data_IF_405512544199
#
_entry.id   IF_405512544199
#
_cell.length_a   1.000
_cell.length_b   1.000
_cell.length_c   1.000
_cell.angle_alpha   90.00
_cell.angle_beta   90.00
_cell.angle_gamma   90.00
#
_symmetry.space_group_name_H-M   'P 1'
#
loop_
_entity.id
_entity.type
_entity.pdbx_description
1 polymer ?
#
# COMPACT_ATOMS: atom_id res chain seq x y z
N UNK A 1 -5.27 16.76 -19.43
CA UNK A 1 -4.59 15.63 -20.45
C UNK A 1 -3.52 14.50 -19.56
N UNK A 2 -2.20 14.67 -18.89
CA UNK A 2 -1.42 14.08 -18.66
C UNK A 2 -1.70 13.56 -17.55
N UNK A 3 -2.91 13.89 -16.59
CA UNK A 3 -2.96 13.31 -15.14
C UNK A 3 -4.12 12.69 -15.61
N UNK A 4 -5.04 12.72 -16.48
CA UNK A 4 -6.29 12.26 -17.31
C UNK A 4 -5.57 10.55 -17.65
N UNK A 5 -4.29 10.83 -18.06
CA UNK A 5 -3.58 9.48 -18.88
C UNK A 5 -3.02 8.94 -17.92
N UNK A 6 -2.60 9.35 -17.44
CA UNK A 6 -2.20 8.42 -16.10
C UNK A 6 -2.84 8.40 -15.34
N UNK A 7 -4.33 8.67 -14.97
CA UNK A 7 -5.40 8.06 -14.17
C UNK A 7 -5.65 6.60 -15.24
N UNK A 8 -6.04 6.79 -16.31
CA UNK A 8 -5.97 5.47 -17.46
C UNK A 8 -5.31 4.65 -16.94
N UNK A 9 -4.01 5.02 -16.89
CA UNK A 9 -2.79 4.16 -16.91
C UNK A 9 -2.70 3.30 -15.48
N UNK A 10 -3.02 4.19 -14.39
CA UNK A 10 -3.26 3.44 -13.36
C UNK A 10 -4.49 2.51 -13.32
N UNK A 11 -5.76 2.45 -13.70
CA UNK A 11 -6.99 2.14 -13.98
C UNK A 11 -6.58 0.36 -14.31
N UNK A 12 -5.74 1.22 -15.79
CA UNK A 12 -5.58 -0.32 -16.45
C UNK A 12 -4.70 -1.00 -15.75
N UNK A 13 -4.01 -0.51 -14.63
CA UNK A 13 -3.03 -1.87 -14.07
C UNK A 13 -3.73 -2.12 -12.77
N UNK A 14 -4.66 -1.31 -12.31
CA UNK A 14 -5.26 -1.73 -11.05
C UNK A 14 -6.67 -1.98 -11.41
N UNK A 15 -7.59 -2.93 -11.82
CA UNK A 15 -8.78 -2.65 -12.42
C UNK A 15 -9.77 -2.16 -11.39
N UNK A 16 -9.64 -2.91 -10.39
CA UNK A 16 -10.55 -2.53 -9.08
C UNK A 16 -10.49 -1.58 -8.45
N UNK A 17 -9.59 -0.29 -8.83
CA UNK A 17 -9.54 1.09 -8.13
C UNK A 17 -11.10 1.70 -8.73
N UNK A 18 -11.64 2.12 -7.50
CA UNK A 18 -12.74 3.22 -8.37
C UNK A 18 -11.94 4.54 -8.29
N UNK A 19 -12.19 5.66 -8.57
CA UNK A 19 -12.02 6.84 -8.65
C UNK A 19 -11.88 7.86 -8.07
N UNK A 20 -12.28 7.92 -6.70
CA UNK A 20 -11.29 8.03 -5.75
C UNK A 20 -9.62 7.35 -5.07
N UNK A 21 -9.88 6.28 -5.44
CA UNK A 21 -8.73 5.30 -4.97
C UNK A 21 -7.56 5.40 -5.67
N UNK A 22 -8.05 5.98 -7.69
CA UNK A 22 -7.31 6.30 -8.40
C UNK A 22 -6.76 7.68 -8.31
N UNK A 23 -7.57 8.54 -7.64
CA UNK A 23 -6.83 9.95 -7.04
C UNK A 23 -6.19 9.84 -5.91
N UNK A 24 -6.62 9.19 -5.23
CA UNK A 24 -5.47 8.52 -3.83
C UNK A 24 -4.07 8.53 -4.72
N UNK A 25 -3.88 7.27 -4.99
CA UNK A 25 -2.95 6.57 -5.83
C UNK A 25 -1.92 8.16 -6.43
N UNK A 26 -2.44 8.53 -7.74
CA UNK A 26 -1.93 10.10 -8.17
C UNK A 26 -1.30 10.75 -6.93
N UNK A 27 -2.31 11.23 -6.03
CA UNK A 27 -1.97 12.06 -5.26
C UNK A 27 -1.14 11.85 -4.41
N UNK A 28 -0.97 10.49 -3.59
CA UNK A 28 -0.19 9.62 -2.77
C UNK A 28 1.59 9.57 -3.86
N UNK A 29 1.62 9.53 -4.79
CA UNK A 29 2.87 9.34 -5.19
C UNK A 29 3.25 10.22 -5.87
N UNK A 30 2.92 11.78 -5.94
CA UNK A 30 3.24 13.18 -6.35
C UNK A 30 4.59 13.31 -5.71
N UNK A 31 5.51 13.95 -6.71
CA UNK A 31 6.72 13.73 -6.48
C UNK A 31 7.13 15.53 -5.23
N UNK A 32 7.09 15.52 -4.00
CA UNK A 32 7.34 16.83 -3.40
C UNK A 32 8.63 17.46 -3.32
N UNK A 33 9.56 16.86 -4.32
CA UNK A 33 11.08 17.60 -4.28
C UNK A 33 11.10 18.20 -5.57
N UNK A 34 9.90 19.17 -5.33
CA UNK A 34 10.42 20.21 -6.74
C UNK A 34 10.89 21.18 -5.72
N UNK A 35 11.88 22.27 -6.42
CA UNK A 35 12.11 23.58 -5.90
C UNK A 35 11.07 24.46 -6.90
N UNK A 36 10.55 25.47 -5.70
CA UNK A 36 9.78 26.43 -6.36
C UNK A 36 10.20 27.39 -7.03
N UNK A 37 10.30 28.73 -7.65
CA UNK A 37 10.62 29.91 -7.75
C UNK A 37 10.37 30.62 -6.53
N UNK A 38 10.95 31.52 -5.72
CA UNK A 38 10.85 32.37 -5.72
C UNK A 38 9.53 33.42 -5.26
N UNK A 39 9.43 33.88 -6.35
CA UNK A 39 8.48 34.93 -6.74
C UNK A 39 7.84 33.85 -8.28
N UNK A 40 6.71 33.55 -8.22
CA UNK A 40 5.37 33.42 -9.74
C UNK A 40 4.89 34.93 -10.21
N UNK A 41 5.68 35.37 -11.03
CA UNK A 41 4.36 36.64 -12.04
C UNK A 41 3.37 35.84 -12.89
N UNK A 42 2.50 36.13 -12.49
CA UNK A 42 1.29 35.74 -13.24
C UNK A 42 0.48 36.98 -13.95
N UNK A 43 0.71 37.05 -15.47
CA UNK A 43 0.12 37.98 -16.36
C UNK A 43 -0.79 37.48 -17.11
N UNK A 44 -1.80 38.72 -17.42
CA UNK A 44 -2.98 38.86 -17.95
C UNK A 44 -3.03 39.94 -18.77
N UNK A 45 -3.55 40.18 -20.20
CA UNK A 45 -4.01 41.11 -20.81
C UNK A 45 -5.28 41.20 -20.43
N UNK A 46 -5.45 42.60 -20.37
CA UNK A 46 -7.18 43.16 -19.98
C UNK A 46 -7.41 43.64 -21.51
N UNK A 47 -8.90 43.80 -21.28
CA UNK A 47 -9.69 44.64 -22.53
C UNK A 47 -9.28 45.74 -23.48
N UNK A 48 -8.09 46.36 -22.82
CA UNK A 48 -7.34 47.41 -23.66
C UNK A 48 -5.83 47.03 -23.63
N UNK A 49 -5.40 46.08 -24.36
CA UNK A 49 -4.27 45.42 -24.55
C UNK A 49 -3.17 45.62 -23.29
N UNK A 50 -3.62 46.24 -22.07
CA UNK A 50 -2.24 46.47 -21.16
C UNK A 50 -2.15 44.86 -20.54
N UNK A 51 -0.83 44.27 -20.29
CA UNK A 51 -0.07 43.56 -18.95
C UNK A 51 -0.55 44.31 -17.34
N UNK A 52 -0.97 43.21 -16.92
CA UNK A 52 -1.34 43.28 -15.63
C UNK A 52 -1.48 42.21 -15.06
N UNK A 53 -0.81 42.31 -13.75
CA UNK A 53 0.37 41.16 -12.85
C UNK A 53 -0.33 40.69 -11.73
N UNK A 54 -0.56 39.68 -11.23
CA UNK A 54 -0.31 39.12 -9.98
C UNK A 54 0.55 38.48 -9.64
N UNK A 55 1.36 38.88 -8.05
CA UNK A 55 2.23 38.65 -7.62
C UNK A 55 2.27 37.55 -6.59
N UNK A 56 2.99 36.29 -6.58
CA UNK A 56 2.91 35.11 -5.99
C UNK A 56 4.56 34.66 -5.31
N UNK A 57 4.69 35.25 -3.70
CA UNK A 57 6.11 35.01 -3.21
C UNK A 57 5.81 33.70 -2.68
N UNK A 58 6.53 32.51 -3.24
CA UNK A 58 6.33 31.57 -2.52
C UNK A 58 7.60 31.76 -1.04
N UNK A 59 6.56 30.97 -0.22
CA UNK A 59 6.85 31.11 1.10
C UNK A 59 7.35 29.88 1.34
N UNK A 60 8.51 29.15 2.61
CA UNK A 60 8.82 28.23 3.69
C UNK A 60 7.74 27.53 4.76
N UNK A 61 6.65 28.93 4.89
CA UNK A 61 6.15 29.03 6.28
C UNK A 61 4.87 28.43 5.76
N UNK A 62 4.12 27.52 6.95
CA UNK A 62 3.09 26.72 6.87
C UNK A 62 1.89 27.78 7.30
N UNK A 63 1.85 29.01 7.52
CA UNK A 63 1.00 30.02 7.79
C UNK A 63 0.58 30.59 7.17
N UNK A 64 1.61 31.15 6.14
CA UNK A 64 1.41 32.41 5.00
C UNK A 64 0.38 32.00 3.80
N UNK A 65 -0.60 32.13 3.72
CA UNK A 65 -1.07 31.57 3.07
C UNK A 65 -2.51 32.57 2.56
N UNK A 66 -2.17 33.38 1.56
CA UNK A 66 -3.52 34.49 0.88
C UNK A 66 -2.88 35.94 0.84
N UNK A 67 -3.84 36.63 0.38
CA UNK A 67 -2.94 38.23 0.14
C UNK A 67 -2.56 38.93 1.28
N UNK A 68 -1.19 39.80 0.57
CA UNK A 68 -0.28 39.84 1.70
C UNK A 68 -0.23 41.01 1.47
N UNK A 69 -0.14 42.79 2.86
CA UNK A 69 0.38 43.39 2.44
C UNK A 69 1.58 43.45 2.51
N UNK A 70 2.49 43.91 1.58
CA UNK A 70 3.87 44.13 1.05
C UNK A 70 4.38 46.05 0.81
N UNK A 71 5.48 46.67 1.35
CA UNK A 71 5.20 47.61 1.07
C UNK A 71 6.43 47.86 -0.12
N UNK A 72 6.54 49.18 -1.35
CA UNK A 72 6.92 48.78 -2.70
C UNK A 72 8.58 48.69 -2.75
N UNK A 73 9.00 48.46 -1.69
CA UNK A 73 10.17 48.16 -2.06
C UNK A 73 10.68 46.69 -1.79
N UNK A 74 10.18 46.14 -0.80
CA UNK A 74 9.87 45.08 -0.48
C UNK A 74 9.76 43.92 -1.86
N UNK A 75 8.90 44.63 -2.48
CA UNK A 75 8.29 43.47 -3.90
C UNK A 75 8.96 43.82 -4.82
N UNK A 76 9.76 45.30 -5.04
CA UNK A 76 10.58 45.46 -6.14
C UNK A 76 11.77 44.71 -5.85
N UNK A 77 12.29 44.37 -4.25
CA UNK A 77 13.37 43.43 -4.07
C UNK A 77 13.23 41.69 -4.38
N UNK A 78 11.74 41.54 -3.88
CA UNK A 78 11.50 40.03 -3.96
C UNK A 78 11.62 39.90 -5.50
N UNK A 79 11.15 40.56 -6.45
CA UNK A 79 11.09 40.77 -8.28
C UNK A 79 12.35 40.89 -8.67
N UNK A 80 13.05 41.32 -8.38
CA UNK A 80 14.45 41.27 -8.64
C UNK A 80 15.51 40.57 -7.98
N UNK A 81 15.60 40.07 -7.26
CA UNK A 81 15.57 38.38 -6.77
C UNK A 81 15.39 37.65 -7.32
N UNK A 82 14.24 37.61 -7.88
CA UNK A 82 13.69 36.50 -8.72
C UNK A 82 13.77 36.53 -10.15
N UNK A 83 14.62 37.68 -10.94
CA UNK A 83 15.14 37.90 -12.32
C UNK A 83 14.50 38.78 -13.18
N UNK A 84 13.77 39.42 -12.39
CA UNK A 84 12.62 40.15 -12.74
C UNK A 84 13.14 41.93 -13.40
N UNK A 85 14.36 42.07 -13.17
CA UNK A 85 15.10 43.08 -12.77
C UNK A 85 14.85 44.59 -13.57
N UNK A 86 15.01 43.65 -14.95
CA UNK A 86 14.46 44.82 -16.30
C UNK A 86 13.40 45.87 -16.68
N UNK A 87 12.61 45.01 -15.45
CA UNK A 87 10.88 45.85 -15.97
C UNK A 87 10.35 46.17 -14.30
N UNK A 88 10.88 45.80 -13.13
CA UNK A 88 9.99 45.85 -12.03
C UNK A 88 8.76 47.33 -11.27
N UNK A 89 10.08 48.32 -12.32
CA UNK A 89 8.65 49.16 -11.69
C UNK A 89 7.24 48.81 -12.42
N UNK A 90 7.18 49.04 -13.74
CA UNK A 90 6.72 48.81 -14.67
C UNK A 90 5.71 47.80 -14.12
N UNK A 91 6.23 46.34 -13.80
CA UNK A 91 5.53 45.37 -13.21
C UNK A 91 4.49 45.77 -11.94
N UNK A 92 5.26 46.41 -11.08
CA UNK A 92 4.87 47.08 -9.69
C UNK A 92 3.26 47.80 -9.88
N UNK A 93 3.56 48.86 -10.85
CA UNK A 93 2.38 49.89 -11.65
C UNK A 93 1.41 49.44 -12.02
N UNK A 94 1.57 47.94 -12.80
CA UNK A 94 0.25 47.50 -13.04
C UNK A 94 -0.16 45.91 -12.60
N UNK A 95 0.45 45.58 -11.12
CA UNK A 95 -0.14 44.77 -10.36
C UNK A 95 -2.08 45.01 -9.99
N UNK A 96 -2.76 44.00 -10.58
CA UNK A 96 -4.44 43.85 -10.30
C UNK A 96 -4.20 44.70 -9.04
N UNK A 97 -5.50 45.21 -8.76
CA UNK A 97 -5.74 45.51 -7.09
C UNK A 97 -7.36 44.59 -7.38
N UNK A 98 -7.33 43.94 -6.01
CA UNK A 98 -8.58 43.34 -5.43
C UNK A 98 -9.61 44.36 -4.93
N UNK A 99 -11.24 43.97 -5.13
CA UNK A 99 -12.04 44.88 -4.69
C UNK A 99 -11.95 45.92 -3.98
N UNK A 100 -11.26 45.69 -2.66
CA UNK A 100 -10.90 46.14 -1.52
C UNK A 100 -9.77 46.73 -1.97
N UNK A 101 -9.55 47.44 -3.24
CA UNK A 101 -8.73 48.38 -3.41
C UNK A 101 -6.74 47.86 -3.17
N UNK A 102 -6.18 46.33 -2.34
CA UNK A 102 -5.31 46.09 -2.05
C UNK A 102 -4.54 46.04 -3.06
N UNK A 103 -3.27 45.62 -3.49
CA UNK A 103 -2.59 44.64 -4.58
C UNK A 103 -3.05 43.57 -4.79
N UNK A 104 -2.78 42.51 -5.30
CA UNK A 104 -2.85 41.58 -5.53
C UNK A 104 -1.59 40.92 -5.62
N UNK A 105 -1.12 40.76 -4.39
CA UNK A 105 0.24 40.23 -3.80
C UNK A 105 0.30 39.10 -2.76
N UNK A 106 0.44 37.68 -2.93
CA UNK A 106 0.05 36.35 -2.22
C UNK A 106 1.20 35.90 -1.80
N UNK A 107 1.29 35.81 -0.45
CA UNK A 107 2.25 35.06 -0.16
C UNK A 107 1.97 33.53 0.13
N UNK A 108 1.85 32.02 -0.73
CA UNK A 108 2.06 31.22 -0.81
C UNK A 108 2.79 30.07 0.09
N UNK A 109 2.62 29.14 0.67
CA UNK A 109 3.22 27.95 0.61
C UNK A 109 3.35 27.04 -0.58
N UNK A 110 4.17 25.94 -0.93
CA UNK A 110 4.59 25.09 -1.83
C UNK A 110 3.05 24.64 -1.93
N UNK A 111 2.43 23.72 -1.05
CA UNK A 111 1.03 22.73 -1.29
C UNK A 111 0.34 24.37 -1.75
N UNK A 112 0.19 25.22 -1.69
CA UNK A 112 -1.08 26.13 -2.21
C UNK A 112 -0.68 26.33 -3.49
N UNK A 113 0.14 25.88 -4.05
CA UNK A 113 1.04 26.32 -5.39
C UNK A 113 0.55 24.40 -6.35
N UNK A 114 1.56 24.04 -5.96
CA UNK A 114 1.72 23.04 -6.17
C UNK A 114 0.31 21.42 -5.35
N UNK A 115 -0.33 21.94 -4.67
CA UNK A 115 -0.75 20.81 -4.25
C UNK A 115 0.45 19.94 -3.42
N UNK A 116 -0.26 18.46 -3.95
CA UNK A 116 0.55 17.20 -3.19
C UNK A 116 1.45 17.46 -3.97
N UNK A 117 2.11 17.66 -4.89
CA UNK A 117 3.53 17.79 -5.69
C UNK A 117 3.20 17.47 -7.51
N UNK A 118 4.57 17.59 -7.79
CA UNK A 118 4.09 16.57 -9.41
C UNK A 118 3.82 15.47 -9.86
N UNK A 119 3.28 15.27 -11.25
CA UNK A 119 2.62 13.83 -11.38
C UNK A 119 3.82 13.25 -11.35
N UNK A 120 4.21 12.04 -11.08
CA UNK A 120 4.95 10.17 -11.00
C UNK A 120 4.52 9.69 -11.40
N UNK A 121 4.11 9.04 -12.96
CA UNK A 121 3.59 8.47 -13.67
C UNK A 121 4.29 6.94 -12.94
N UNK A 122 5.65 6.96 -13.61
CA UNK A 122 6.59 5.77 -12.32
C UNK A 122 6.07 5.34 -11.24
N UNK A 123 5.47 6.53 -10.49
CA UNK A 123 5.32 6.39 -9.17
C UNK A 123 4.25 5.38 -8.79
N UNK A 124 3.36 6.23 -9.44
CA UNK A 124 1.64 5.75 -9.52
C UNK A 124 1.73 4.71 -9.72
N UNK A 125 2.22 4.23 -11.09
CA UNK A 125 2.51 2.53 -11.15
C UNK A 125 2.96 1.76 -10.24
N UNK A 126 3.40 2.14 -9.37
CA UNK A 126 3.57 1.29 -8.34
C UNK A 126 2.28 1.26 -7.24
N UNK A 127 1.15 1.06 -7.25
CA UNK A 127 0.38 1.37 -6.26
C UNK A 127 0.18 2.75 -5.70
N UNK A 128 -0.96 2.28 -4.39
CA UNK A 128 -0.97 3.14 -3.21
C UNK A 128 0.26 3.32 -2.32
N UNK A 129 0.61 4.71 -2.38
CA UNK A 129 2.12 5.29 -1.51
C UNK A 129 1.78 5.66 -0.20
N UNK A 130 0.35 6.08 0.35
CA UNK A 130 0.26 6.50 1.64
C UNK A 130 -1.64 6.38 1.66
N UNK A 131 -1.68 5.88 2.97
CA UNK A 131 -3.18 5.92 3.65
C UNK A 131 -3.23 7.74 4.04
N UNK A 132 -4.02 8.00 3.52
CA UNK A 132 -4.48 9.64 4.48
C UNK A 132 -5.77 9.57 5.04
N UNK A 133 -5.43 10.18 5.76
CA UNK A 133 -6.75 10.51 7.06
C UNK A 133 -7.45 11.40 6.52
N UNK A 134 -7.13 12.21 5.79
CA UNK A 134 -7.42 13.12 5.27
C UNK A 134 -8.42 13.17 4.36
N UNK A 135 -8.38 11.91 3.69
CA UNK A 135 -9.33 12.02 2.36
C UNK A 135 -9.78 10.42 2.81
N UNK A 136 -10.03 10.44 4.11
CA UNK A 136 -11.03 9.69 4.78
C UNK A 136 -12.40 9.89 4.89
N UNK A 137 -13.61 9.76 5.21
CA UNK A 137 -14.57 9.80 5.76
C UNK A 137 -15.15 9.09 7.07
N UNK A 138 -16.21 9.16 7.57
CA UNK A 138 -17.11 8.64 8.52
C UNK A 138 -16.96 7.42 8.43
N UNK A 139 -17.61 6.86 7.37
CA UNK A 139 -17.59 5.47 6.15
C UNK A 139 -16.62 4.42 6.32
N UNK A 140 -15.35 5.15 6.87
CA UNK A 140 -14.33 4.42 6.28
C UNK A 140 -13.65 4.43 8.44
N UNK A 141 -14.61 4.08 9.34
CA UNK A 141 -14.48 4.51 10.53
C UNK A 141 -15.24 2.77 10.84
N UNK A 142 -14.89 2.16 11.59
CA UNK A 142 -15.15 0.46 11.83
C UNK A 142 -14.45 -0.14 13.17
N UNK A 143 -15.52 -0.77 14.11
CA UNK A 143 -15.22 -1.26 15.36
C UNK A 143 -14.93 -2.70 15.20
N UNK A 144 -13.96 -2.97 15.67
CA UNK A 144 -13.13 -4.28 15.73
C UNK A 144 -14.02 -4.72 17.08
N UNK A 145 -15.00 -5.82 17.13
CA UNK A 145 -16.01 -6.00 17.88
C UNK A 145 -15.24 -7.49 18.54
N UNK A 146 -15.61 -7.46 20.42
CA UNK A 146 -15.01 -8.79 20.79
C UNK A 146 -15.14 -10.08 20.20
N UNK A 147 -16.25 -10.28 19.18
CA UNK A 147 -16.18 -11.35 18.03
C UNK A 147 -15.39 -11.38 17.09
N UNK A 148 -13.92 -10.40 17.01
CA UNK A 148 -13.56 -10.67 16.11
C UNK A 148 -13.90 -10.23 15.03
N UNK A 149 -15.03 -9.64 14.44
CA UNK A 149 -15.62 -9.19 13.38
C UNK A 149 -15.66 -7.53 13.74
N UNK A 150 -15.61 -6.94 12.22
CA UNK A 150 -15.31 -5.34 11.74
C UNK A 150 -16.63 -5.27 11.25
N UNK A 151 -17.26 -3.65 11.81
CA UNK A 151 -18.69 -3.25 11.82
C UNK A 151 -18.40 -2.23 11.50
N UNK A 152 -18.87 -1.29 10.48
CA UNK A 152 -19.12 -0.26 10.21
C UNK A 152 -19.33 0.61 11.83
N UNK A 153 -18.50 1.68 11.82
CA UNK A 153 -18.65 2.80 13.32
C UNK A 153 -20.39 3.25 13.17
N UNK A 154 -21.13 3.45 14.51
CA UNK A 154 -22.24 3.47 14.03
C UNK A 154 -22.43 5.18 15.10
N UNK A 155 -22.16 6.01 14.74
CA UNK A 155 -21.96 7.25 15.24
C UNK A 155 -23.47 7.70 15.33
N UNK A 156 -23.14 7.88 17.10
CA UNK A 156 -24.26 9.10 17.48
C UNK A 156 -23.90 10.05 18.08
N UNK A 157 -24.43 11.40 18.20
CA UNK A 157 -24.16 12.38 18.83
C UNK A 157 -23.91 11.76 20.69
N UNK A 158 -22.46 12.38 21.14
CA UNK A 158 -22.46 11.96 22.41
C UNK A 158 -21.40 10.45 22.13
N UNK A 159 -21.57 10.02 21.20
CA UNK A 159 -20.43 8.53 21.26
C UNK A 159 -19.34 8.87 21.60
N UNK A 160 -18.73 7.82 22.45
CA UNK A 160 -17.24 7.94 22.79
C UNK A 160 -16.25 6.63 22.24
N UNK A 161 -15.02 7.22 21.70
CA UNK A 161 -14.24 6.09 21.29
C UNK A 161 -14.13 5.20 22.48
N UNK A 162 -13.65 3.62 22.29
CA UNK A 162 -13.19 2.73 23.33
C UNK A 162 -12.20 2.39 22.76
N UNK A 163 -11.23 2.61 21.88
CA UNK A 163 -9.78 2.44 21.30
C UNK A 163 -10.31 0.87 20.81
N UNK A 164 -11.64 0.69 20.43
CA UNK A 164 -11.59 -0.76 19.44
C UNK A 164 -12.19 -0.10 17.92
N UNK A 165 -12.00 1.27 17.81
CA UNK A 165 -12.00 2.22 16.80
C UNK A 165 -11.08 1.83 15.91
N UNK A 166 -11.17 1.74 14.09
CA UNK A 166 -10.05 1.87 13.76
C UNK A 166 -10.66 2.63 12.17
N UNK A 167 -9.77 3.47 11.79
CA UNK A 167 -9.92 4.19 10.93
C UNK A 167 -9.42 3.07 9.30
N UNK A 168 -10.10 2.92 8.34
CA UNK A 168 -9.36 1.63 7.80
C UNK A 168 -9.48 2.45 6.50
N UNK A 169 -8.45 2.64 5.51
CA UNK A 169 -8.61 2.63 3.87
C UNK A 169 -8.76 1.35 3.50
N UNK A 170 -10.46 1.26 2.40
CA UNK A 170 -10.71 0.56 2.47
C UNK A 170 -10.61 -0.07 0.78
N UNK A 171 -9.85 -1.58 0.03
CA UNK A 171 -9.05 -1.41 -1.13
C UNK A 171 -10.32 -3.24 -1.31
N UNK A 172 -10.67 -3.09 -2.25
CA UNK A 172 -11.70 -3.98 -3.38
C UNK A 172 -11.08 -4.92 -3.89
N UNK A 173 -10.21 -5.87 -3.64
CA UNK A 173 -9.90 -7.31 -5.04
C UNK A 173 -10.94 -7.69 -5.70
N UNK A 174 -11.44 -7.86 -6.79
CA UNK A 174 -12.31 -8.88 -7.28
C UNK A 174 -11.65 -9.84 -7.47
N UNK A 175 -12.60 -11.09 -7.72
CA UNK A 175 -12.27 -12.71 -8.14
C UNK A 175 -11.56 -12.50 -9.09
N UNK A 176 -10.53 -13.36 -9.11
CA UNK A 176 -9.40 -13.43 -10.22
C UNK A 176 -8.52 -12.37 -10.27
N UNK A 177 -8.82 -10.87 -9.76
CA UNK A 177 -7.94 -10.29 -9.94
C UNK A 177 -6.61 -10.39 -8.87
N UNK A 178 -5.55 -9.57 -9.11
CA UNK A 178 -4.18 -9.44 -8.39
C UNK A 178 -3.79 -8.25 -8.53
N UNK A 179 -3.68 -7.39 -7.74
CA UNK A 179 -3.01 -6.42 -8.34
C UNK A 179 -1.75 -6.44 -7.01
N UNK A 180 -0.42 -6.20 -7.86
CA UNK A 180 0.84 -5.69 -7.08
C UNK A 180 1.10 -4.03 -6.77
N UNK A 181 0.89 -3.80 -5.21
CA UNK A 181 1.35 -2.25 -5.01
C UNK A 181 2.89 -2.90 -4.02
N UNK A 182 3.87 -2.17 -5.12
CA UNK A 182 5.28 -1.54 -5.04
C UNK A 182 5.69 -0.73 -4.46
N UNK A 183 4.91 0.09 -4.22
CA UNK A 183 5.58 1.11 -3.27
C UNK A 183 5.57 1.08 -2.21
N UNK A 184 6.41 1.85 -0.87
CA UNK A 184 5.95 1.91 -0.24
C UNK A 184 4.94 2.65 0.81
N UNK A 185 4.32 2.19 1.34
CA UNK A 185 2.47 2.92 1.91
C UNK A 185 3.26 3.36 3.32
N UNK A 186 2.92 4.76 3.23
CA UNK A 186 3.04 5.43 4.74
C UNK A 186 2.06 5.80 4.91
N UNK A 187 1.41 6.40 6.32
CA UNK A 187 0.56 7.35 6.62
C UNK A 187 0.52 8.70 7.14
N UNK A 188 -0.92 9.42 6.72
CA UNK A 188 -0.82 10.85 6.99
C UNK A 188 -1.89 10.66 8.08
N UNK A 189 -1.92 11.58 9.44
CA UNK A 189 -3.21 11.92 9.75
C UNK A 189 -3.52 12.84 10.10
N UNK A 190 -4.93 12.68 10.26
CA UNK A 190 -5.91 14.07 10.06
C UNK A 190 -5.11 15.23 10.58
N UNK A 191 -4.96 16.59 9.96
CA UNK A 191 -4.03 17.67 9.98
C UNK A 191 -5.64 18.30 9.58
N UNK A 192 -6.17 19.47 10.97
CA UNK A 192 -6.91 20.23 11.13
C UNK A 192 -6.68 21.50 10.15
N UNK A 193 -5.04 21.80 9.90
CA UNK A 193 -5.04 23.13 8.77
C UNK A 193 -5.39 22.30 7.13
N UNK A 194 -5.68 21.58 6.91
CA UNK A 194 -6.33 21.42 5.24
C UNK A 194 -7.33 21.20 5.49
N UNK A 195 -8.21 21.56 6.26
CA UNK A 195 -9.59 21.69 6.40
C UNK A 195 -10.30 22.80 6.68
N UNK A 196 -11.56 23.14 6.45
CA UNK A 196 -12.41 24.27 6.48
C UNK A 196 -13.05 24.86 7.06
N UNK A 197 -12.48 25.80 8.65
CA UNK A 197 -13.09 25.86 9.82
C UNK A 197 -14.18 27.09 9.54
N UNK A 198 -15.43 26.93 9.88
CA UNK A 198 -16.51 27.84 10.12
C UNK A 198 -16.50 28.50 11.81
N UNK A 199 -16.18 29.93 12.03
CA UNK A 199 -16.44 30.20 13.72
C UNK A 199 -15.57 29.32 14.38
N UNK A 200 -14.62 29.10 14.26
CA UNK A 200 -14.17 27.92 15.39
C UNK A 200 -14.67 26.30 15.48
N UNK A 201 -15.55 26.35 14.64
CA UNK A 201 -16.09 24.79 14.75
C UNK A 201 -15.64 24.69 13.03
N UNK A 202 -14.90 23.19 13.57
CA UNK A 202 -14.40 22.94 12.62
C UNK A 202 -15.59 21.98 11.60
N UNK A 203 -15.98 22.20 10.36
CA UNK A 203 -17.25 22.23 9.46
C UNK A 203 -16.74 21.44 8.43
N UNK A 204 -17.02 20.18 8.60
CA UNK A 204 -16.46 19.32 7.11
C UNK A 204 -17.33 19.23 5.99
N UNK A 205 -16.82 18.94 4.97
CA UNK A 205 -17.43 18.62 3.52
C UNK A 205 -18.38 17.59 3.81
N UNK A 206 -19.87 17.83 2.74
CA UNK A 206 -20.77 16.76 2.28
C UNK A 206 -21.22 15.65 3.35
N UNK A 207 -20.59 14.76 4.50
CA UNK A 207 -21.05 13.57 5.19
C UNK A 207 -20.73 14.06 6.55
N UNK A 208 -21.08 15.32 7.26
CA UNK A 208 -21.34 15.09 8.55
C UNK A 208 -22.33 15.87 9.28
N UNK A 209 -23.52 15.10 9.80
CA UNK A 209 -24.45 15.73 10.24
C UNK A 209 -24.21 15.94 11.80
N UNK A 210 -24.34 17.75 11.93
CA UNK A 210 -24.87 18.10 13.26
C UNK A 210 -23.95 18.60 14.46
N UNK A 211 -22.81 18.63 14.21
CA UNK A 211 -21.88 19.14 15.35
C UNK A 211 -20.44 18.19 15.95
N UNK A 212 -19.71 19.26 16.45
CA UNK A 212 -18.49 20.30 16.56
C UNK A 212 -16.93 20.02 16.32
N UNK A 213 -16.85 18.43 16.18
CA UNK A 213 -15.11 18.01 15.92
C UNK A 213 -15.58 16.81 15.06
N UNK A 214 -14.49 16.58 14.03
CA UNK A 214 -14.67 15.27 13.10
C UNK A 214 -13.84 14.31 13.75
N UNK A 215 -14.77 12.91 13.77
CA UNK A 215 -14.01 11.65 14.23
C UNK A 215 -12.92 11.63 13.84
N UNK A 216 -12.07 11.70 12.99
CA UNK A 216 -10.83 11.55 12.23
C UNK A 216 -9.62 12.36 13.20
N UNK A 217 -10.13 13.03 14.21
CA UNK A 217 -8.96 13.62 14.85
C UNK A 217 -8.50 12.72 15.73
N UNK A 218 -9.54 11.53 16.37
CA UNK A 218 -9.30 10.91 17.45
C UNK A 218 -8.37 9.65 17.23
N UNK A 219 -8.35 9.03 15.65
CA UNK A 219 -7.06 7.97 15.11
C UNK A 219 -5.61 8.82 15.11
N UNK A 220 -4.91 8.11 15.72
CA UNK A 220 -3.37 8.08 15.84
C UNK A 220 -2.77 7.19 14.65
N UNK A 221 -3.56 6.70 14.04
CA UNK A 221 -3.19 5.51 12.65
C UNK A 221 -4.09 5.13 11.92
N UNK A 222 -4.03 5.09 10.93
CA UNK A 222 -4.79 4.79 9.34
C UNK A 222 -4.47 2.86 9.01
N UNK A 223 -4.99 2.20 9.05
CA UNK A 223 -5.45 0.73 8.78
C UNK A 223 -5.56 0.79 7.35
N UNK A 224 -5.27 -0.61 6.79
CA UNK A 224 -6.15 -1.20 5.48
C UNK A 224 -6.60 -1.87 5.89
N UNK A 225 -7.96 -1.79 5.05
CA UNK A 225 -9.22 -3.72 5.20
C UNK A 225 -9.08 -3.69 3.63
N UNK A 226 -8.46 -5.17 3.61
CA UNK A 226 -8.18 -5.69 2.34
C UNK A 226 -9.55 -6.45 2.21
N UNK A 227 -10.80 -6.39 1.05
CA UNK A 227 -12.02 -6.92 0.67
C UNK A 227 -11.77 -7.37 -0.57
N UNK A 228 -12.80 -8.06 -0.86
CA UNK A 228 -13.16 -8.94 -2.01
C UNK A 228 -12.13 -9.72 -2.27
N UNK A 229 -12.72 -11.39 -2.85
CA UNK A 229 -11.81 -12.68 -3.13
C UNK A 229 -10.44 -12.72 -3.61
N UNK A 230 -9.74 -11.88 -4.40
CA UNK A 230 -8.75 -11.67 -5.23
C UNK A 230 -7.77 -11.44 -4.46
N UNK A 231 -6.80 -11.43 -5.15
CA UNK A 231 -5.14 -11.32 -4.00
C UNK A 231 -4.72 -9.43 -4.02
N UNK A 232 -4.27 -9.11 -3.26
CA UNK A 232 -3.02 -7.96 -3.06
C UNK A 232 -2.00 -7.94 -2.68
N UNK A 233 -1.34 -7.87 -3.66
CA UNK A 233 0.36 -8.27 -2.97
C UNK A 233 1.31 -6.77 -2.48
N UNK A 234 1.81 -6.82 -1.89
CA UNK A 234 2.02 -6.10 -0.67
C UNK A 234 4.14 -6.27 -1.18
N UNK A 235 4.74 -5.54 -1.88
CA UNK A 235 6.21 -6.13 -1.67
C UNK A 235 6.90 -4.64 -1.14
N UNK A 236 6.42 -3.57 -1.02
CA UNK A 236 7.12 -2.45 -0.42
C UNK A 236 7.12 -2.64 1.02
N UNK A 237 8.14 -1.41 1.77
CA UNK A 237 8.02 -1.50 3.50
C UNK A 237 7.01 -0.27 3.91
N UNK A 238 6.09 -0.90 4.53
CA UNK A 238 4.85 -0.23 4.56
C UNK A 238 4.89 0.40 6.28
N UNK A 239 4.68 1.39 6.36
CA UNK A 239 5.23 2.27 7.72
C UNK A 239 3.75 2.76 8.46
N UNK A 240 2.86 2.21 7.83
CA UNK A 240 1.67 2.93 8.41
C UNK A 240 1.51 2.22 10.18
N UNK A 241 0.57 2.57 11.08
CA UNK A 241 0.69 1.87 11.76
C UNK A 241 -0.67 1.02 11.88
N UNK A 242 -1.48 1.72 11.74
CA UNK A 242 -2.54 0.92 11.81
C UNK A 242 -3.37 -0.31 11.63
N UNK A 243 -4.56 -1.05 11.63
CA UNK A 243 -4.62 -2.64 11.52
C UNK A 243 -4.81 -2.33 10.30
N UNK A 244 -4.17 -3.91 9.44
CA UNK A 244 -4.33 -4.33 8.74
C UNK A 244 -5.71 -5.50 8.81
N UNK A 245 -6.44 -5.39 8.11
CA UNK A 245 -7.34 -6.16 8.51
C UNK A 245 -7.58 -6.77 6.77
N UNK A 246 -7.59 -8.34 6.92
CA UNK A 246 -7.76 -9.14 5.77
C UNK A 246 -9.25 -9.75 6.11
N UNK A 247 -10.52 -9.39 5.05
CA UNK A 247 -11.49 -9.51 5.10
C UNK A 247 -11.93 -10.78 4.35
N UNK A 248 -11.16 -11.06 3.41
CA UNK A 248 -11.84 -12.27 2.23
C UNK A 248 -10.55 -11.96 1.05
N UNK A 249 -10.33 -13.17 0.54
CA UNK A 249 -8.97 -13.35 -0.49
C UNK A 249 -8.00 -13.44 0.53
N UNK A 250 -6.60 -13.09 -0.57
CA UNK A 250 -5.51 -12.65 -0.27
C UNK A 250 -5.12 -11.67 -0.22
N UNK A 251 -3.65 -11.57 1.27
CA UNK A 251 -3.15 -10.62 1.26
C UNK A 251 -2.02 -11.14 1.19
N UNK A 252 -0.89 -10.84 0.10
CA UNK A 252 0.56 -11.62 -0.51
C UNK A 252 1.86 -10.34 0.24
N UNK A 253 2.00 -11.06 1.26
CA UNK A 253 3.51 -10.15 1.45
C UNK A 253 4.64 -11.09 0.66
N UNK A 254 4.87 -10.45 -0.52
CA UNK A 254 5.94 -10.98 -1.24
C UNK A 254 7.08 -9.69 -1.77
N UNK A 255 8.10 -10.36 -2.12
CA UNK A 255 8.96 -9.03 -2.68
C UNK A 255 8.59 -9.28 -4.19
N UNK A 256 9.01 -8.36 -5.22
CA UNK A 256 9.23 -7.81 -6.38
C UNK A 256 9.51 -9.66 -6.90
N UNK A 257 10.37 -9.86 -6.52
CA UNK A 257 11.18 -10.81 -7.09
C UNK A 257 10.85 -12.24 -6.90
N UNK A 258 10.25 -12.42 -5.82
CA UNK A 258 9.23 -13.57 -5.38
C UNK A 258 8.32 -13.59 -6.63
N UNK A 259 7.32 -12.23 -6.65
CA UNK A 259 5.85 -12.08 -7.58
C UNK A 259 6.65 -12.04 -8.85
N UNK A 260 7.21 -12.18 -9.88
CA UNK A 260 7.95 -12.34 -10.67
C UNK A 260 8.14 -13.47 -11.00
N UNK A 261 8.70 -14.09 -10.46
CA UNK A 261 9.28 -15.35 -10.29
C UNK A 261 7.41 -16.30 -10.25
N UNK A 262 6.93 -15.98 -9.60
CA UNK A 262 5.41 -16.88 -9.74
C UNK A 262 4.97 -16.79 -10.93
N UNK A 263 4.76 -15.25 -11.38
CA UNK A 263 4.04 -15.15 -12.78
C UNK A 263 5.08 -15.60 -14.00
N UNK A 264 6.30 -16.05 -13.80
CA UNK A 264 7.00 -17.34 -14.64
C UNK A 264 6.26 -18.01 -15.10
N UNK A 265 6.78 -19.07 -13.30
CA UNK A 265 6.07 -20.69 -13.45
C UNK A 265 4.61 -20.62 -13.73
N UNK A 266 3.85 -19.49 -13.41
CA UNK A 266 2.15 -19.77 -13.97
C UNK A 266 2.36 -19.25 -15.52
N UNK A 267 3.07 -18.75 -16.36
CA UNK A 267 3.06 -18.68 -17.60
C UNK A 267 3.61 -19.82 -18.16
N UNK A 268 4.75 -20.43 -17.69
CA UNK A 268 5.11 -21.72 -18.03
C UNK A 268 4.29 -22.93 -17.62
N UNK A 269 3.36 -23.33 -16.94
CA UNK A 269 2.52 -24.12 -16.42
C UNK A 269 1.31 -23.80 -17.41
N UNK A 270 1.06 -22.76 -17.72
CA UNK A 270 -0.38 -22.65 -18.72
C UNK A 270 0.22 -23.07 -20.28
N UNK A 271 1.41 -22.57 -20.56
CA UNK A 271 1.34 -23.29 -21.59
C UNK A 271 1.97 -24.60 -22.04
N UNK A 272 2.30 -25.57 -20.63
CA UNK A 272 2.31 -26.86 -20.89
C UNK A 272 0.73 -27.70 -20.99
N UNK A 273 -0.29 -27.01 -20.06
CA UNK A 273 -1.66 -27.45 -20.51
C UNK A 273 -2.57 -27.50 -21.65
N UNK A 274 -2.00 -26.32 -22.24
CA UNK A 274 -2.64 -26.25 -23.37
C UNK A 274 -1.66 -26.84 -25.14
N UNK A 275 -0.23 -27.31 -24.77
CA UNK A 275 0.07 -28.81 -25.78
C UNK A 275 -0.40 -30.11 -25.43
N UNK A 276 -1.20 -30.02 -24.59
CA UNK A 276 -1.23 -31.13 -24.01
C UNK A 276 -2.45 -31.59 -24.43
N UNK A 277 -3.66 -30.38 -24.47
CA UNK A 277 -4.80 -30.33 -24.70
C UNK A 277 -5.46 -30.42 -26.35
N UNK A 278 -4.49 -29.89 -27.56
CA UNK A 278 -4.24 -29.90 -28.61
C UNK A 278 -3.44 -31.21 -29.47
N UNK A 279 -4.27 -31.85 -29.83
CA UNK A 279 -3.60 -33.50 -30.64
C UNK A 279 -2.33 -32.44 -31.88
N UNK A 280 -1.04 -32.97 -31.81
CA UNK A 280 -0.21 -32.52 -32.64
C UNK A 280 -0.89 -32.67 -34.11
N UNK A 281 -1.42 -30.97 -34.93
CA UNK A 281 -1.68 -31.30 -35.79
C UNK A 281 -1.01 -29.79 -36.30
N UNK A 282 0.14 -29.70 -37.26
CA UNK A 282 1.13 -28.93 -37.80
C UNK A 282 0.78 -27.01 -37.25
N UNK A 283 1.91 -26.54 -36.70
CA UNK A 283 2.92 -25.24 -36.80
C UNK A 283 4.02 -24.85 -36.59
N UNK A 284 4.41 -25.63 -37.18
CA UNK A 284 6.06 -24.38 -37.54
C UNK A 284 5.65 -23.43 -38.46
N UNK A 285 4.92 -22.36 -37.63
CA UNK A 285 5.01 -21.04 -38.14
C UNK A 285 5.28 -20.37 -37.01
N UNK A 286 5.89 -19.17 -37.15
CA UNK A 286 6.57 -18.46 -36.78
C UNK A 286 5.98 -17.67 -36.07
N UNK A 287 6.03 -17.74 -34.82
CA UNK A 287 5.06 -16.53 -34.12
C UNK A 287 6.25 -15.81 -33.51
N UNK A 288 7.14 -15.33 -34.00
CA UNK A 288 8.07 -14.38 -33.41
C UNK A 288 7.55 -13.35 -32.55
N UNK A 289 6.96 -13.48 -32.24
CA UNK A 289 5.49 -12.12 -31.41
C UNK A 289 6.28 -11.96 -30.49
N UNK A 290 7.59 -11.37 -30.08
CA UNK A 290 8.48 -11.08 -29.30
C UNK A 290 7.66 -10.67 -28.05
N UNK A 291 7.18 -11.41 -26.74
CA UNK A 291 7.01 -11.39 -26.10
C UNK A 291 7.25 -9.72 -25.38
N UNK A 292 7.47 -8.57 -24.98
CA UNK A 292 7.91 -7.60 -24.37
C UNK A 292 8.24 -8.22 -22.90
N UNK A 293 10.15 -8.33 -22.60
CA UNK A 293 10.32 -9.11 -22.03
C UNK A 293 9.53 -8.58 -20.02
N UNK A 294 9.16 -9.75 -19.66
CA UNK A 294 8.49 -9.50 -18.11
C UNK A 294 9.90 -9.09 -17.51
N UNK A 295 10.36 -7.12 -17.24
CA UNK A 295 10.98 -6.57 -16.51
C UNK A 295 10.88 -7.14 -15.79
N UNK A 296 11.78 -8.12 -15.94
CA UNK A 296 12.31 -8.31 -13.54
C UNK A 296 13.37 -7.45 -13.82
N UNK A 297 12.79 -6.67 -12.89
CA UNK A 297 13.63 -5.62 -12.19
C UNK A 297 15.12 -6.26 -11.91
N UNK A 298 16.30 -5.60 -12.50
CA UNK A 298 17.70 -6.21 -11.83
C UNK A 298 18.01 -5.66 -10.41
N UNK A 299 17.07 -5.49 -9.60
CA UNK A 299 16.87 -5.03 -8.00
C UNK A 299 17.70 -5.72 -7.54
N UNK A 300 19.44 -5.54 -7.26
CA UNK A 300 19.74 -6.26 -6.38
C UNK A 300 20.17 -6.73 -5.00
N UNK A 301 18.63 -6.04 -4.84
CA UNK A 301 18.19 -6.13 -3.11
C UNK A 301 16.69 -6.33 -2.72
N UNK A 302 16.39 -7.67 -3.30
CA UNK A 302 15.31 -8.24 -2.86
C UNK A 302 14.76 -7.57 -1.75
N UNK A 303 14.60 -6.95 -0.83
CA UNK A 303 14.24 -6.21 0.45
C UNK A 303 12.47 -7.07 0.73
N UNK A 304 12.94 -7.98 1.86
CA UNK A 304 11.45 -8.30 1.90
C UNK A 304 10.18 -7.60 2.61
N UNK A 305 9.42 -7.56 2.20
CA UNK A 305 8.18 -6.48 2.43
C UNK A 305 8.13 -6.48 3.86
N UNK A 306 7.59 -5.64 4.34
CA UNK A 306 7.08 -5.70 6.11
C UNK A 306 5.79 -4.39 6.25
N UNK A 307 4.91 -4.76 7.06
CA UNK A 307 4.10 -4.02 8.07
C UNK A 307 4.34 -3.51 9.02
N UNK A 308 4.04 -2.24 9.54
CA UNK A 308 4.58 -1.75 10.64
C UNK A 308 3.45 -2.04 11.88
N UNK A 309 2.20 -1.89 10.77
CA UNK A 309 0.76 -2.33 12.21
C UNK A 309 0.45 -3.68 12.31
N UNK A 310 -0.16 -4.13 13.44
CA UNK A 310 -0.75 -5.22 13.41
C UNK A 310 -1.73 -6.02 12.41
N UNK A 311 -1.97 -7.32 12.10
CA UNK A 311 -2.28 -8.02 10.78
C UNK A 311 -3.57 -9.03 11.70
N UNK A 312 -5.01 -8.44 11.08
CA UNK A 312 -5.96 -9.36 11.48
C UNK A 312 -5.99 -10.30 10.46
N UNK A 313 -6.48 -11.86 10.29
CA UNK A 313 -6.95 -12.41 9.00
C UNK A 313 -8.08 -13.36 9.71
N UNK A 314 -9.16 -12.80 9.08
CA UNK A 314 -10.59 -13.52 8.95
C UNK A 314 -10.47 -15.05 8.50
N UNK A 315 -11.48 -15.82 9.37
CA UNK A 315 -12.28 -16.38 8.39
C UNK A 315 -12.37 -16.66 7.09
N UNK A 316 -12.01 -17.65 6.22
CA UNK A 316 -12.00 -17.39 4.55
C UNK A 316 -11.13 -16.73 4.43
N UNK A 317 -10.35 -15.72 4.59
CA UNK A 317 -8.89 -14.75 4.31
C UNK A 317 -8.01 -15.96 4.55
N UNK A 318 -6.86 -15.39 4.05
CA UNK A 318 -5.23 -15.55 3.47
C UNK A 318 -4.52 -14.02 3.98
N UNK A 319 -3.64 -14.84 4.60
CA UNK A 319 -2.06 -13.98 4.47
C UNK A 319 -1.35 -14.95 4.51
N UNK A 320 -0.89 -14.75 2.94
CA UNK A 320 0.65 -15.24 3.01
C UNK A 320 2.32 -14.84 2.90
N UNK A 321 3.26 -15.10 2.28
CA UNK A 321 4.78 -14.79 1.96
C UNK A 321 5.24 -14.94 2.96
N UNK A 322 6.64 -14.04 2.76
CA UNK A 322 7.96 -14.12 3.81
C UNK A 322 8.08 -13.06 3.99
N UNK A 323 7.61 -11.93 4.63
CA UNK A 323 7.86 -10.96 4.96
C UNK A 323 7.77 -10.05 6.32
N UNK A 324 7.76 -9.08 6.69
CA UNK A 324 7.73 -9.15 8.29
C UNK A 324 7.05 -8.26 8.64
N UNK A 325 5.59 -8.44 9.41
CA UNK A 325 4.73 -7.89 10.21
C UNK A 325 5.41 -7.40 11.72
N UNK A 326 5.79 -6.05 12.14
CA UNK A 326 6.14 -5.60 13.20
C UNK A 326 5.52 -5.70 14.50
N UNK A 327 4.38 -6.06 14.15
CA UNK A 327 3.58 -5.75 15.58
C UNK A 327 2.33 -7.55 15.69
N UNK A 328 1.38 -7.51 16.03
CA UNK A 328 0.82 -8.69 16.21
C UNK A 328 0.26 -9.22 14.53
N UNK A 329 0.23 -10.50 14.71
CA UNK A 329 -0.61 -11.65 13.96
C UNK A 329 -1.62 -12.18 14.60
N UNK A 330 -2.71 -12.02 14.29
CA UNK A 330 -3.89 -12.62 14.80
C UNK A 330 -4.80 -13.16 13.80
N UNK A 331 -4.58 -14.79 13.79
CA UNK A 331 -5.09 -15.49 12.38
C UNK A 331 -6.27 -16.58 13.29
N UNK A 332 -7.65 -16.08 12.32
CA UNK A 332 -8.66 -16.39 12.06
C UNK A 332 -8.88 -17.29 11.01
N UNK A 333 -7.90 -17.39 10.02
CA UNK A 333 -8.61 -17.83 8.71
C UNK A 333 -7.09 -19.25 8.66
N UNK A 334 -6.35 -18.13 7.03
CA UNK A 334 -5.41 -18.93 6.99
C UNK A 334 -4.04 -18.34 6.72
N UNK A 335 -3.10 -18.94 7.57
CA UNK A 335 -1.47 -18.33 7.21
C UNK A 335 -0.74 -19.22 6.57
N UNK A 336 -0.29 -18.51 5.43
CA UNK A 336 1.02 -19.32 4.53
C UNK A 336 2.34 -18.61 4.79
N UNK A 337 3.03 -19.25 5.78
CA UNK A 337 4.40 -18.74 6.38
C UNK A 337 5.32 -19.35 4.82
N UNK A 338 5.66 -18.71 4.03
CA UNK A 338 6.88 -18.87 3.29
C UNK A 338 5.85 -18.29 1.72
N UNK A 339 6.31 -17.92 0.66
CA UNK A 339 6.10 -17.80 -0.83
C UNK A 339 6.38 -18.99 -1.78
N UNK A 340 5.08 -19.71 -2.09
CA UNK A 340 5.62 -20.93 -3.17
C UNK A 340 6.31 -20.91 -4.24
N UNK A 341 6.94 -19.40 -4.92
CA UNK A 341 8.09 -19.68 -5.98
C UNK A 341 9.04 -18.51 -5.31
N UNK A 342 9.92 -18.75 -4.03
CA UNK A 342 10.79 -17.84 -3.69
C UNK A 342 12.18 -17.68 -4.32
N UNK A 343 12.39 -16.52 -3.85
CA UNK A 343 14.06 -16.02 -5.12
C UNK A 343 14.69 -15.94 -3.72
N UNK A 344 16.38 -16.31 -4.15
CA UNK A 344 17.32 -15.92 -3.07
C UNK A 344 18.03 -14.56 -3.57
N UNK A 345 18.60 -13.50 -2.30
CA UNK A 345 18.49 -12.26 -2.29
C UNK A 345 19.68 -11.58 -3.80
N UNK A 346 19.75 -12.65 -4.79
CA UNK A 346 20.35 -12.52 -6.29
C UNK A 346 18.75 -12.53 -7.20
N UNK A 347 17.74 -12.42 -6.80
CA UNK A 347 16.13 -12.88 -7.60
C UNK A 347 16.38 -14.22 -8.36
N UNK A 348 17.35 -15.57 -7.79
CA UNK A 348 17.49 -16.22 -8.26
C UNK A 348 16.40 -17.68 -7.88
N UNK A 349 15.73 -18.45 -8.10
CA UNK A 349 15.61 -19.54 -7.80
C UNK A 349 15.71 -19.85 -6.49
N UNK A 350 15.50 -19.85 -5.20
CA UNK A 350 15.26 -20.43 -4.05
C UNK A 350 14.38 -21.59 -4.05
N UNK A 351 14.92 -23.20 -3.82
CA UNK A 351 14.49 -24.06 -4.25
C UNK A 351 14.85 -24.65 -2.72
N UNK A 352 15.42 -24.12 -1.96
CA UNK A 352 15.70 -24.84 -0.40
C UNK A 352 15.18 -24.86 0.38
N UNK A 353 13.76 -23.67 0.46
CA UNK A 353 12.91 -23.65 1.77
C UNK A 353 13.41 -22.61 2.64
N UNK A 354 14.79 -22.51 3.00
CA UNK A 354 15.07 -21.89 4.00
C UNK A 354 15.54 -19.83 3.73
N UNK A 355 15.23 -19.29 2.78
CA UNK A 355 15.26 -17.72 3.23
C UNK A 355 13.33 -17.60 2.77
N UNK A 356 12.83 -18.58 3.46
CA UNK A 356 11.32 -18.10 3.15
C UNK A 356 10.20 -17.64 4.47
N UNK A 357 11.51 -17.90 5.32
CA UNK A 357 10.59 -16.84 6.33
C UNK A 357 9.53 -15.79 6.71
N UNK A 358 8.23 -16.30 7.37
CA UNK A 358 7.44 -14.75 8.06
C UNK A 358 7.56 -14.78 9.30
N UNK A 359 7.86 -13.20 9.43
CA UNK A 359 8.28 -12.79 10.71
C UNK A 359 7.22 -11.63 11.27
N UNK A 360 7.07 -12.52 12.69
CA UNK A 360 6.37 -11.31 13.33
C UNK A 360 7.00 -10.85 14.92
N UNK A 361 6.93 -9.31 15.09
CA UNK A 361 7.70 -9.36 15.54
C UNK A 361 6.78 -9.00 17.00
N UNK A 362 5.50 -9.22 16.88
CA UNK A 362 4.72 -8.92 18.17
C UNK A 362 4.19 -10.57 18.27
N UNK A 363 3.55 -11.31 18.60
CA UNK A 363 2.74 -12.08 19.00
C UNK A 363 1.97 -12.79 17.82
N UNK A 364 1.90 -13.84 17.72
CA UNK A 364 0.72 -14.50 16.96
C UNK A 364 0.19 -15.54 17.01
N UNK A 365 -1.11 -14.99 17.10
CA UNK A 365 -2.37 -15.78 18.11
C UNK A 365 -3.00 -16.59 16.83
N UNK A 366 -3.04 -17.98 17.11
CA UNK A 366 -4.14 -18.72 16.29
C UNK A 366 -5.05 -19.62 16.86
N UNK A 367 -6.47 -18.95 15.65
CA UNK A 367 -7.74 -19.54 16.92
C UNK A 367 -7.82 -21.38 16.37
N UNK A 368 -8.53 -21.70 16.81
CA UNK A 368 -9.09 -23.16 16.82
C UNK A 368 -8.90 -23.56 15.40
N UNK A 369 -10.42 -22.97 14.65
CA UNK A 369 -10.40 -23.08 13.40
C UNK A 369 -9.40 -22.94 12.39
N UNK A 370 -8.38 -21.98 12.73
CA UNK A 370 -7.59 -21.51 11.98
C UNK A 370 -6.65 -22.20 11.32
N UNK A 371 -5.82 -22.18 10.69
CA UNK A 371 -4.60 -22.55 9.41
C UNK A 371 -3.58 -21.96 9.78
N UNK A 372 -2.08 -22.77 10.01
CA UNK A 372 -1.23 -22.33 9.70
C UNK A 372 -0.77 -23.28 8.38
N UNK A 373 -0.06 -22.87 7.28
CA UNK A 373 1.02 -23.91 6.08
C UNK A 373 2.16 -23.04 6.56
N UNK A 374 3.63 -24.29 6.74
CA UNK A 374 4.44 -24.08 6.37
C UNK A 374 4.84 -24.50 4.85
N UNK A 375 5.52 -23.47 3.89
CA UNK A 375 6.11 -23.60 2.90
C UNK A 375 7.65 -24.54 3.13
N UNK A 376 7.43 -25.31 2.27
CA UNK A 376 8.66 -26.41 2.18
C UNK A 376 9.37 -26.35 1.00
N UNK A 377 10.62 -26.59 0.76
CA UNK A 377 11.49 -27.04 -0.60
C UNK A 377 12.43 -28.15 -0.70
N UNK A 378 13.48 -27.85 -1.01
CA UNK A 378 14.03 -29.33 -1.36
C UNK A 378 14.82 -29.88 0.04
N UNK A 379 15.33 -28.59 0.95
CA UNK A 379 16.12 -29.17 1.98
C UNK A 379 15.47 -28.25 3.33
N UNK A 380 14.29 -27.40 3.12
CA UNK A 380 13.64 -27.08 4.52
C UNK A 380 12.78 -26.57 4.30
N UNK A 381 11.95 -25.66 5.09
CA UNK A 381 11.06 -25.07 5.22
C UNK A 381 11.20 -23.80 5.64
N UNK A 382 10.10 -22.91 5.27
CA UNK A 382 9.46 -21.55 5.97
C UNK A 382 8.79 -21.77 7.10
N UNK A 383 9.49 -20.73 8.06
CA UNK A 383 9.09 -21.41 9.72
C UNK A 383 8.31 -19.56 9.49
N UNK A 384 7.53 -19.60 10.54
CA UNK A 384 7.03 -18.40 11.03
C UNK A 384 7.89 -17.99 12.52
N UNK A 385 8.11 -17.06 12.18
CA UNK A 385 9.07 -16.81 13.73
C UNK A 385 8.73 -15.43 14.35
N UNK A 386 7.73 -15.80 15.42
CA UNK A 386 7.00 -14.99 16.89
C UNK A 386 8.04 -14.50 17.44
N UNK A 387 8.55 -12.95 17.44
CA UNK A 387 9.48 -12.54 18.79
C UNK A 387 8.87 -12.30 19.95
N UNK A 388 7.26 -12.15 20.14
CA UNK A 388 6.45 -12.27 22.39
C UNK A 388 5.58 -13.50 21.99
N UNK A 389 6.63 -14.40 21.50
CA UNK A 389 5.59 -15.63 21.38
C UNK A 389 4.50 -15.89 20.66
N UNK A 390 3.45 -17.24 20.90
CA UNK A 390 2.80 -17.60 20.46
C UNK A 390 1.19 -18.02 21.28
N UNK A 391 0.42 -17.49 21.06
CA UNK A 391 -0.93 -17.87 21.55
C UNK A 391 -1.61 -18.82 20.36
N UNK A 392 -1.35 -20.25 20.55
CA UNK A 392 -2.38 -21.49 19.70
C UNK A 392 -3.43 -22.09 20.55
N UNK A 393 -4.79 -21.74 20.03
CA UNK A 393 -5.74 -22.23 20.42
C UNK A 393 -5.98 -23.75 20.47
N UNK A 394 -5.92 -24.69 21.11
CA UNK A 394 -6.29 -26.32 21.20
C UNK A 394 -6.70 -26.88 20.24
N UNK A 395 -6.25 -27.51 19.38
CA UNK A 395 -6.64 -28.32 18.09
C UNK A 395 -6.28 -27.75 17.05
N UNK A 396 -5.59 -26.25 16.90
CA UNK A 396 -5.17 -25.76 15.32
C UNK A 396 -5.15 -26.27 14.60
N UNK A 397 -5.02 -26.11 13.69
CA UNK A 397 -4.70 -27.11 12.40
C UNK A 397 -3.09 -26.04 11.54
N UNK A 398 -2.11 -27.32 11.66
CA UNK A 398 -0.89 -27.20 10.76
C UNK A 398 -0.96 -27.77 9.74
N UNK A 399 -0.34 -27.15 8.59
CA UNK A 399 -0.25 -27.95 6.96
C UNK A 399 1.09 -27.54 6.96
N UNK A 400 1.51 -28.28 5.72
CA UNK A 400 2.49 -28.43 4.86
C UNK A 400 2.90 -28.06 3.45
N UNK A 401 2.98 -27.30 2.81
CA UNK A 401 2.83 -27.22 1.39
C UNK A 401 4.05 -26.73 0.80
N UNK A 402 4.68 -28.41 -0.53
CA UNK A 402 5.78 -28.01 -1.05
C UNK A 402 5.52 -26.68 -2.22
N UNK A 403 7.12 -26.00 -1.79
CA UNK A 403 7.16 -25.21 -3.19
C UNK A 403 7.04 -25.49 -4.40
N UNK A 404 6.76 -24.48 -5.97
CA UNK A 404 6.14 -25.18 -6.71
C UNK A 404 7.25 -24.76 -7.78
N UNK A 405 8.08 -24.46 -8.05
CA UNK A 405 9.68 -24.23 -8.11
C UNK A 405 10.11 -25.60 -7.94
N UNK A 406 10.10 -26.76 -7.56
CA UNK A 406 11.18 -27.34 -6.83
C UNK A 406 10.74 -29.32 -7.31
N UNK A 407 11.51 -29.91 -8.13
CA UNK A 407 11.38 -31.05 -8.25
C UNK A 407 12.13 -32.43 -7.09
N UNK A 408 11.04 -32.91 -6.14
CA UNK A 408 12.02 -33.89 -5.15
C UNK A 408 11.59 -34.94 -6.24
N UNK A 409 13.35 -35.42 -6.36
CA UNK A 409 14.05 -36.84 -6.09
C UNK A 409 13.18 -37.62 -4.97
N UNK A 410 12.07 -38.70 -5.79
CA UNK A 410 11.42 -39.51 -4.81
C UNK A 410 11.91 -41.30 -4.12
N UNK A 411 13.09 -40.93 -3.81
CA UNK A 411 13.74 -42.23 -3.23
C UNK A 411 14.25 -41.97 -1.62
N UNK A 412 13.23 -42.12 -0.84
CA UNK A 412 14.14 -41.97 0.47
C UNK A 412 14.07 -40.94 1.54
N UNK A 413 14.66 -39.48 0.42
CA UNK A 413 14.47 -38.00 0.99
C UNK A 413 13.72 -38.09 2.24
N UNK A 414 13.93 -37.48 3.35
CA UNK A 414 13.38 -37.51 4.99
C UNK A 414 13.71 -35.99 4.41
N UNK A 415 12.41 -35.18 4.41
CA UNK A 415 13.06 -33.68 4.94
C UNK A 415 12.40 -33.14 6.44
N UNK A 416 13.38 -32.69 6.96
CA UNK A 416 13.46 -31.90 8.32
C UNK A 416 12.34 -31.20 8.73
N UNK A 417 11.55 -31.57 9.10
CA UNK A 417 10.46 -29.67 9.42
C UNK A 417 11.13 -28.71 10.73
N UNK A 418 12.00 -27.85 11.00
CA UNK A 418 11.80 -26.70 11.67
C UNK A 418 10.82 -25.84 11.87
N UNK A 419 10.57 -26.09 13.06
CA UNK A 419 9.27 -25.18 13.43
C UNK A 419 9.54 -23.79 14.46
N UNK A 420 11.01 -23.56 13.90
CA UNK A 420 11.76 -22.03 14.49
C UNK A 420 11.59 -22.08 16.15
N UNK A 421 11.19 -20.94 16.09
CA UNK A 421 10.54 -20.94 18.34
C UNK A 421 9.30 -21.17 18.48
N UNK A 422 8.57 -21.74 17.59
CA UNK A 422 7.12 -22.56 18.39
C UNK A 422 7.07 -23.36 18.86
N UNK A 423 6.47 -23.33 20.11
CA UNK A 423 6.56 -24.10 20.70
C UNK A 423 5.85 -25.50 20.24
N UNK A 424 6.36 -26.92 20.93
CA UNK A 424 5.74 -28.42 20.57
C UNK A 424 4.51 -28.12 20.99
N UNK A 425 3.36 -27.62 20.09
CA UNK A 425 2.17 -28.15 20.76
C UNK A 425 1.04 -29.16 20.16
N UNK A 426 -0.36 -28.84 20.55
CA UNK A 426 -0.95 -30.31 20.33
C UNK A 426 -1.46 -29.85 18.89
N UNK A 427 -0.90 -29.34 17.76
CA UNK A 427 -1.78 -29.18 16.73
C UNK A 427 -2.36 -30.43 15.95
N UNK A 428 -3.51 -29.82 15.41
CA UNK A 428 -3.87 -31.53 14.21
C UNK A 428 -3.17 -30.83 13.28
N UNK A 429 -2.20 -31.86 12.91
CA UNK A 429 -1.08 -31.86 11.70
C UNK A 429 -1.57 -32.67 10.43
N UNK A 430 -2.35 -32.18 9.46
CA UNK A 430 -2.84 -32.69 8.17
C UNK A 430 -1.52 -33.04 7.51
N UNK A 431 -0.83 -34.03 7.11
CA UNK A 431 -0.06 -34.13 5.91
C UNK A 431 -0.68 -34.48 4.95
N UNK A 432 0.14 -33.47 3.71
CA UNK A 432 -0.30 -33.56 2.59
C UNK A 432 -0.04 -35.03 2.01
N UNK A 433 -1.66 -35.66 1.47
CA UNK A 433 -1.60 -37.26 0.69
C UNK A 433 -0.79 -37.10 -0.65
N UNK A 434 0.59 -37.33 -0.09
CA UNK A 434 1.41 -38.13 -1.42
C UNK A 434 1.05 -39.43 -1.60
N UNK A 435 0.96 -40.10 -2.67
CA UNK A 435 0.85 -40.91 -3.38
C UNK A 435 1.87 -42.45 -2.98
N UNK A 436 2.62 -42.10 -1.53
CA UNK A 436 2.99 -42.79 -0.68
C UNK A 436 5.26 -42.91 -1.15
N UNK A 437 5.37 -41.74 -1.77
CA UNK A 437 6.56 -41.63 -2.19
C UNK A 437 7.46 -40.46 -1.35
N UNK A 438 6.51 -39.74 -0.82
CA UNK A 438 7.64 -38.56 0.21
C UNK A 438 7.48 -39.09 2.21
N UNK A 439 8.38 -39.07 2.32
CA UNK A 439 8.21 -39.18 4.20
C UNK A 439 9.22 -38.48 4.73
N UNK A 440 8.39 -37.68 5.37
CA UNK A 440 8.66 -36.38 6.33
C UNK A 440 8.66 -36.72 7.67
N UNK A 441 10.22 -36.32 8.14
CA UNK A 441 10.71 -36.65 9.16
C UNK A 441 10.15 -35.60 10.43
N UNK A 442 9.10 -35.45 10.88
CA UNK A 442 8.61 -34.36 11.66
C UNK A 442 8.41 -34.67 13.11
N UNK A 443 9.59 -33.98 13.47
CA UNK A 443 10.07 -33.96 15.12
C UNK A 443 9.13 -33.09 15.90
N UNK A 444 8.11 -33.33 16.00
CA UNK A 444 6.59 -32.88 17.09
C UNK A 444 6.54 -33.45 18.03
N UNK A 445 7.10 -34.58 18.15
CA UNK A 445 7.24 -35.29 19.07
C UNK A 445 8.67 -36.26 20.07
N UNK A 446 8.77 -35.52 21.11
CA UNK A 446 9.45 -36.03 21.93
C UNK A 446 8.73 -35.49 23.10
#
# INVERSE_FOLDING_TARGET
PFVSGAAALVQEKFPDLNGRQIADVLLSTANKNVVLPKVILKTFTDKNKTQKHTIIITSNSDVSRGLVIKNKDEVLNALKDAGYDSNVDSIYNDIIKTPDNKLSIYELNKESIIGQGVLDIQKAMGGLARLDANRLTRDDIYTLNSNSTLTKWNFTIGSKFTNTEHALYTLNVSDSNEMLFSNNIDERLWDTSLHYNIGGTMVNLASSPSTVTNPMTHFTSVGLLKHGTGTLVLSGQNTYTGLTYVANGTLALMSEADYYNEKKYKNEEKHKAQTTSAAMTLATAANNSAIPPIYIPNNTNAKKPSLSGSVYVTSGATLAGNGTIKQNLDNHGTVQAGTLYPTDTSGKDDKTGTNNDLIVGGTYTQDTDATLTLVFGESGNAKLNATNGYNIANGAKLTFTPQKNVFFTLAGNKISIDMGNMPKHNFKISKPISDGSLQFDIDVFS
#
